data_IF_048763594084
#
_entry.id   IF_048763594084
#
_cell.length_a   1.000
_cell.length_b   1.000
_cell.length_c   1.000
_cell.angle_alpha   90.00
_cell.angle_beta   90.00
_cell.angle_gamma   90.00
#
_symmetry.space_group_name_H-M   'P 1'
#
loop_
_entity.id
_entity.type
_entity.pdbx_description
1 polymer ?
#
# COMPACT_ATOMS: atom_id res chain seq x y z
N UNK A 1 18.27 -3.06 -1.94
CA UNK A 1 17.06 -2.09 -1.61
C UNK A 1 16.88 -1.88 -3.57
N UNK A 2 17.68 -2.09 -4.09
CA UNK A 2 17.35 -1.51 -5.70
C UNK A 2 16.49 -2.45 -6.59
N UNK A 3 17.15 -4.12 -6.68
CA UNK A 3 16.68 -5.31 -6.43
C UNK A 3 15.06 -5.76 -6.18
N UNK A 4 14.95 -5.34 -4.98
CA UNK A 4 13.68 -5.68 -4.43
C UNK A 4 12.67 -4.56 -5.23
N UNK A 5 13.12 -3.53 -5.31
CA UNK A 5 11.94 -3.03 -5.76
C UNK A 5 11.56 -2.81 -7.81
N UNK A 6 12.39 -3.35 -7.80
CA UNK A 6 12.58 -3.71 -9.76
C UNK A 6 11.75 -5.32 -9.90
N UNK A 7 11.69 -5.77 -8.86
CA UNK A 7 11.17 -7.68 -8.80
C UNK A 7 9.43 -7.00 -8.74
N UNK A 8 9.00 -8.20 -9.25
CA UNK A 8 7.78 -8.12 -9.38
C UNK A 8 7.20 -8.77 -8.09
N UNK A 9 5.91 -8.22 -7.67
CA UNK A 9 5.08 -9.09 -6.24
C UNK A 9 4.38 -10.10 -7.17
N UNK A 10 4.08 -11.01 -5.99
CA UNK A 10 3.61 -12.67 -6.36
C UNK A 10 2.21 -12.65 -6.55
N UNK A 11 1.48 -13.13 -7.59
CA UNK A 11 0.45 -12.82 -7.62
C UNK A 11 -0.44 -13.42 -6.39
N UNK A 12 -1.36 -12.85 -6.43
CA UNK A 12 -2.47 -13.62 -5.43
C UNK A 12 -2.75 -14.95 -5.17
N UNK A 13 -2.98 -16.27 -4.68
CA UNK A 13 -3.41 -17.11 -4.14
C UNK A 13 -5.24 -17.12 -4.01
N UNK A 14 -6.10 -17.05 -5.15
CA UNK A 14 -7.96 -16.52 -4.35
C UNK A 14 -7.95 -18.09 -3.94
N UNK A 15 -8.68 -18.17 -2.77
CA UNK A 15 -8.79 -19.25 -2.19
C UNK A 15 -10.69 -19.59 -3.40
N UNK A 16 -11.16 -21.40 -2.65
CA UNK A 16 -12.11 -21.25 -3.36
C UNK A 16 -12.82 -20.89 -2.72
N UNK A 17 -12.85 -20.18 -1.30
CA UNK A 17 -14.13 -19.58 -0.35
C UNK A 17 -13.57 -18.29 -0.91
N UNK A 18 -14.50 -17.01 -1.00
CA UNK A 18 -14.17 -15.29 -0.81
C UNK A 18 -15.33 -14.83 -1.22
N UNK A 19 -15.19 -13.59 -0.47
CA UNK A 19 -16.36 -12.90 -0.08
C UNK A 19 -16.89 -12.49 -1.75
N UNK A 20 -18.04 -12.08 -1.58
CA UNK A 20 -18.97 -11.98 -2.80
C UNK A 20 -19.69 -10.76 -2.47
N UNK A 21 -19.95 -10.04 -1.13
CA UNK A 21 -20.37 -8.92 -1.05
C UNK A 21 -19.29 -7.71 -1.30
N UNK A 22 -19.99 -6.49 -1.55
CA UNK A 22 -19.70 -5.05 -2.37
C UNK A 22 -19.09 -4.52 -0.33
N UNK A 23 -17.82 -4.39 -0.39
CA UNK A 23 -17.37 -3.05 0.54
C UNK A 23 -16.82 -1.79 0.42
N UNK A 24 -17.50 -1.65 -0.63
CA UNK A 24 -17.37 -0.39 -1.13
C UNK A 24 -18.31 1.23 0.09
N UNK A 25 -17.96 1.79 0.59
CA UNK A 25 -18.78 2.54 0.93
C UNK A 25 -19.73 3.82 0.97
N UNK A 26 -20.51 3.89 1.08
CA UNK A 26 -21.60 4.62 0.46
C UNK A 26 -21.01 6.58 0.49
N UNK A 27 -19.81 6.66 0.78
CA UNK A 27 -19.69 8.36 0.93
C UNK A 27 -18.83 8.43 -0.80
N UNK A 28 -19.12 9.58 -1.45
CA UNK A 28 -19.08 9.65 -2.69
C UNK A 28 -18.04 10.78 -2.60
N UNK A 29 -16.90 11.23 -3.31
CA UNK A 29 -15.75 12.10 -3.63
C UNK A 29 -16.88 13.04 -4.50
N UNK A 30 -17.17 14.31 -3.96
CA UNK A 30 -17.93 15.37 -4.55
C UNK A 30 -16.82 16.35 -5.08
N UNK A 31 -15.81 16.17 -4.76
CA UNK A 31 -14.50 17.40 -5.48
C UNK A 31 -13.89 17.15 -6.66
N UNK A 32 -13.43 18.05 -7.03
CA UNK A 32 -12.29 18.14 -8.29
C UNK A 32 -11.95 17.50 -8.08
N UNK A 33 -11.60 16.35 -9.57
CA UNK A 33 -10.53 15.12 -9.81
C UNK A 33 -10.13 15.59 -10.49
N UNK A 34 -8.48 15.82 -10.55
CA UNK A 34 -7.59 15.83 -11.51
C UNK A 34 -6.10 14.32 -12.14
N UNK A 35 -6.01 14.63 -12.94
CA UNK A 35 -4.98 14.13 -13.30
C UNK A 35 -3.66 14.35 -12.64
N UNK A 36 -2.91 13.30 -11.81
CA UNK A 36 -1.45 14.24 -11.46
C UNK A 36 -0.71 13.57 -12.48
N UNK A 37 -0.45 14.62 -13.51
CA UNK A 37 0.35 14.82 -14.66
C UNK A 37 1.93 14.28 -14.60
N UNK A 38 2.17 15.02 -13.79
CA UNK A 38 3.42 14.90 -13.06
C UNK A 38 4.45 13.77 -11.91
N UNK A 39 3.11 13.23 -11.87
CA UNK A 39 3.61 11.96 -10.58
C UNK A 39 4.82 10.87 -11.12
N UNK A 40 4.80 10.69 -12.90
CA UNK A 40 6.19 9.67 -12.89
C UNK A 40 7.37 10.11 -13.36
N UNK A 41 7.20 11.49 -13.11
CA UNK A 41 8.21 12.39 -13.26
C UNK A 41 8.50 12.47 -12.11
N UNK A 42 7.72 13.08 -11.10
CA UNK A 42 8.67 12.98 -9.47
C UNK A 42 8.89 11.46 -9.30
N UNK A 43 8.37 10.69 -9.41
CA UNK A 43 8.83 9.31 -8.49
C UNK A 43 9.94 8.76 -9.45
N UNK A 44 10.24 9.10 -10.64
CA UNK A 44 11.24 8.72 -10.79
C UNK A 44 12.68 9.66 -11.01
N UNK A 45 12.84 10.89 -10.63
CA UNK A 45 13.13 12.05 -10.12
C UNK A 45 13.88 11.49 -9.01
N UNK A 46 12.99 11.36 -8.08
CA UNK A 46 13.31 10.65 -6.52
C UNK A 46 13.78 9.44 -6.40
N UNK A 47 13.68 8.71 -7.50
CA UNK A 47 14.21 7.01 -7.45
C UNK A 47 15.92 7.05 -7.78
N UNK A 48 15.89 8.25 -8.93
CA UNK A 48 17.32 8.05 -9.51
C UNK A 48 18.07 8.80 -8.52
N UNK A 49 17.50 9.56 -7.78
CA UNK A 49 18.15 10.58 -6.40
C UNK A 49 18.90 9.70 -5.40
N UNK A 50 18.42 8.34 -5.27
CA UNK A 50 19.04 7.49 -4.32
C UNK A 50 19.94 7.13 -4.72
N UNK A 51 21.20 7.15 -3.78
CA UNK A 51 22.73 6.87 -3.56
C UNK A 51 22.60 5.18 -3.06
N UNK A 52 22.21 4.72 -3.77
CA UNK A 52 22.03 2.67 -4.06
C UNK A 52 23.74 1.91 -3.40
N UNK A 53 24.92 3.07 -3.59
CA UNK A 53 26.31 2.86 -4.06
C UNK A 53 26.72 2.56 -2.59
N UNK A 54 26.24 3.65 -1.54
CA UNK A 54 26.22 4.26 -0.13
C UNK A 54 25.40 3.29 1.05
N UNK A 55 24.48 2.89 0.37
CA UNK A 55 23.10 1.96 0.75
C UNK A 55 23.33 0.19 0.49
N UNK A 56 25.06 -0.10 1.10
CA UNK A 56 24.93 -1.60 1.29
C UNK A 56 24.87 -2.34 2.11
N UNK A 57 23.51 -2.20 3.04
CA UNK A 57 23.03 -2.85 4.09
C UNK A 57 22.05 -4.30 3.60
N UNK A 58 22.24 -5.46 3.63
CA UNK A 58 22.01 -7.14 3.30
C UNK A 58 20.27 -6.61 3.99
N UNK A 59 19.39 -6.45 3.02
CA UNK A 59 18.11 -5.72 3.24
C UNK A 59 16.93 -6.76 3.76
N UNK A 60 17.28 -8.65 2.86
CA UNK A 60 16.59 -9.36 2.70
C UNK A 60 17.86 -10.39 2.21
N UNK A 61 17.44 -11.83 2.25
CA UNK A 61 18.34 -12.87 1.54
C UNK A 61 17.49 -14.23 0.67
N UNK A 62 17.38 -13.82 -0.32
CA UNK A 62 16.42 -14.96 -1.18
C UNK A 62 17.24 -16.14 -1.59
N UNK A 63 16.97 -17.20 -0.75
CA UNK A 63 17.74 -18.40 -1.31
C UNK A 63 18.10 -18.80 -2.83
N UNK A 64 18.95 -19.41 -3.51
CA UNK A 64 19.00 -19.81 -4.71
C UNK A 64 17.97 -21.22 -5.31
N UNK A 65 18.35 -21.08 -6.62
CA UNK A 65 17.67 -22.31 -6.87
C UNK A 65 17.17 -23.51 -7.15
N UNK A 66 18.55 -24.04 -6.07
CA UNK A 66 18.33 -25.32 -5.26
C UNK A 66 18.32 -25.26 -4.58
N UNK A 67 17.26 -24.48 -3.12
CA UNK A 67 17.07 -24.46 -2.17
C UNK A 67 15.60 -25.03 -1.81
N UNK A 68 15.22 -25.54 -0.79
CA UNK A 68 14.37 -26.06 -0.03
C UNK A 68 12.62 -25.41 -0.72
N UNK A 69 11.94 -26.07 -1.00
CA UNK A 69 10.58 -25.43 -1.71
C UNK A 69 10.01 -24.99 -0.28
N UNK A 70 10.04 -25.02 1.00
CA UNK A 70 10.25 -24.54 2.22
C UNK A 70 10.82 -23.21 2.48
N UNK A 71 10.47 -22.51 2.22
CA UNK A 71 11.05 -21.19 2.32
C UNK A 71 9.65 -20.36 1.90
N UNK A 72 10.42 -18.50 3.04
CA UNK A 72 8.99 -17.48 2.84
C UNK A 72 9.03 -17.00 1.33
N UNK A 73 9.86 -17.50 0.52
CA UNK A 73 9.77 -16.78 -0.83
C UNK A 73 8.75 -17.53 -1.61
N UNK A 74 8.03 -18.86 -1.29
CA UNK A 74 6.99 -19.66 -1.55
C UNK A 74 5.71 -20.07 -0.64
N UNK A 75 5.88 -18.51 0.53
CA UNK A 75 4.69 -18.47 0.80
C UNK A 75 3.34 -18.84 0.64
N UNK A 76 2.80 -20.09 0.96
CA UNK A 76 1.49 -20.33 0.71
C UNK A 76 0.76 -20.24 1.81
N UNK A 77 -0.09 -18.64 1.20
CA UNK A 77 -1.44 -17.82 1.96
C UNK A 77 -2.31 -17.84 1.03
N UNK A 78 -3.31 -18.32 1.19
CA UNK A 78 -4.63 -18.11 0.07
C UNK A 78 -5.06 -17.31 0.80
N UNK A 79 -6.06 -16.37 -0.56
CA UNK A 79 -6.60 -15.01 -0.01
C UNK A 79 -8.36 -15.49 -0.35
N UNK A 80 -9.19 -15.42 0.81
CA UNK A 80 -10.91 -14.99 0.52
C UNK A 80 -11.04 -13.88 0.95
N UNK A 81 -10.47 -12.69 1.37
CA UNK A 81 -11.10 -11.15 1.66
C UNK A 81 -10.38 -10.35 1.88
N UNK A 82 -10.39 -8.87 2.01
CA UNK A 82 -9.76 -7.64 2.14
C UNK A 82 -8.96 -8.19 2.92
N UNK A 83 -8.96 -8.52 4.30
CA UNK A 83 -7.63 -8.16 5.38
C UNK A 83 -6.89 -9.74 4.69
N UNK A 84 -6.82 -10.70 4.01
CA UNK A 84 -6.42 -11.22 3.41
C UNK A 84 -4.73 -10.99 2.19
N UNK A 85 -5.91 -9.50 1.82
CA UNK A 85 -5.31 -9.14 0.65
C UNK A 85 -4.59 -8.12 1.33
N UNK A 86 -4.90 -7.07 2.47
CA UNK A 86 -4.19 -6.05 2.96
C UNK A 86 -2.82 -6.76 3.85
N UNK A 87 -2.88 -8.33 3.92
CA UNK A 87 -2.01 -9.31 5.00
C UNK A 87 -0.59 -9.32 3.77
N UNK A 88 -0.99 -9.74 2.22
CA UNK A 88 -0.15 -9.95 1.44
C UNK A 88 0.52 -8.61 0.70
N UNK A 89 -0.40 -7.65 0.96
CA UNK A 89 0.13 -6.19 0.54
C UNK A 89 1.44 -6.11 1.74
N UNK A 90 1.30 -6.34 2.88
CA UNK A 90 2.15 -6.19 4.07
C UNK A 90 3.24 -6.64 4.05
N UNK A 91 2.88 -7.94 3.40
CA UNK A 91 4.21 -9.25 3.21
C UNK A 91 5.05 -9.09 1.99
N UNK A 92 4.44 -8.55 1.06
CA UNK A 92 5.20 -8.18 -0.40
C UNK A 92 5.87 -6.99 -0.17
N UNK A 93 5.36 -5.88 0.26
CA UNK A 93 5.75 -4.18 -0.09
C UNK A 93 5.83 -4.10 1.09
N UNK A 94 4.97 -3.87 2.50
CA UNK A 94 5.31 -3.24 3.58
C UNK A 94 6.81 -3.18 3.92
N UNK A 95 6.94 -4.53 4.25
CA UNK A 95 8.39 -5.19 5.03
C UNK A 95 9.41 -5.29 4.46
N UNK A 96 9.32 -5.08 2.62
CA UNK A 96 10.01 -5.16 1.98
C UNK A 96 11.01 -3.05 1.34
N UNK A 97 9.98 -2.42 1.69
CA UNK A 97 9.96 -0.98 1.65
C UNK A 97 10.27 -0.32 2.98
N UNK A 98 9.88 -0.93 3.98
CA UNK A 98 10.53 0.12 5.49
C UNK A 98 11.87 0.05 5.72
N UNK A 99 12.76 -1.50 5.65
CA UNK A 99 14.16 -1.27 5.38
C UNK A 99 14.81 -0.13 4.29
N UNK A 100 13.77 -0.55 3.00
CA UNK A 100 14.70 0.62 2.34
C UNK A 100 14.41 1.84 2.13
N UNK A 101 13.07 2.57 2.51
CA UNK A 101 12.82 3.97 3.22
C UNK A 101 13.81 4.51 4.75
N UNK A 102 14.14 3.44 5.22
CA UNK A 102 15.47 3.26 6.46
C UNK A 102 16.91 3.71 5.70
N UNK A 103 17.22 3.16 5.06
CA UNK A 103 18.13 3.26 4.22
C UNK A 103 18.42 4.51 3.15
N UNK A 104 16.99 4.63 2.39
CA UNK A 104 16.94 5.53 1.81
C UNK A 104 16.97 7.14 3.05
N UNK A 105 16.59 7.18 3.77
CA UNK A 105 16.36 7.81 4.93
C UNK A 105 15.03 9.16 5.13
N UNK A 106 14.43 7.78 4.61
CA UNK A 106 12.81 8.24 4.63
C UNK A 106 12.03 8.27 5.55
N UNK A 107 11.92 8.87 6.28
CA UNK A 107 10.78 8.68 7.68
C UNK A 107 9.72 8.11 7.34
N UNK A 108 9.77 6.84 7.37
CA UNK A 108 8.27 5.88 7.09
C UNK A 108 8.14 4.63 7.57
N UNK A 109 7.30 4.61 8.19
CA UNK A 109 6.93 3.29 8.86
C UNK A 109 5.95 2.63 8.51
N UNK A 110 5.29 1.46 7.89
CA UNK A 110 4.34 1.12 7.78
C UNK A 110 3.27 0.58 8.62
N UNK A 111 1.91 0.40 8.88
CA UNK A 111 1.15 -0.39 10.20
C UNK A 111 -0.17 0.05 9.88
N UNK A 112 -0.43 -0.35 11.10
CA UNK A 112 -2.08 -0.52 11.31
C UNK A 112 -2.48 1.36 11.57
N UNK A 113 -3.67 1.97 11.51
CA UNK A 113 -3.86 3.29 12.45
C UNK A 113 -3.93 3.47 13.58
N UNK A 114 -4.00 2.65 14.13
CA UNK A 114 -3.94 2.84 15.72
C UNK A 114 -2.61 2.41 16.32
N UNK A 115 -1.82 2.45 15.31
CA UNK A 115 0.03 2.72 15.76
C UNK A 115 0.11 4.36 15.57
N UNK A 116 -0.34 5.01 14.98
CA UNK A 116 -0.10 6.59 15.19
C UNK A 116 -0.59 7.11 16.25
N UNK A 117 0.08 8.60 16.40
CA UNK A 117 -0.24 9.31 17.70
C UNK A 117 -1.67 9.77 17.15
N UNK A 118 -2.95 10.34 17.91
CA UNK A 118 -3.81 11.32 17.86
C UNK A 118 -5.26 10.19 17.25
N UNK A 119 -5.27 9.16 18.13
CA UNK A 119 -5.96 7.84 17.56
C UNK A 119 -7.96 8.62 17.80
N UNK A 120 -7.94 9.36 17.03
CA UNK A 120 -9.70 9.49 16.87
C UNK A 120 -9.95 9.70 15.43
N UNK A 121 -10.89 8.89 14.57
CA UNK A 121 -11.20 8.61 13.16
C UNK A 121 -12.55 8.82 13.43
N UNK A 122 -13.45 9.93 13.05
CA UNK A 122 -14.67 9.64 12.74
C UNK A 122 -15.43 8.93 11.10
N UNK A 123 -13.82 9.11 10.17
CA UNK A 123 -14.71 8.91 9.00
C UNK A 123 -14.40 7.05 8.89
N UNK A 124 -14.01 6.31 9.85
CA UNK A 124 -13.65 4.95 9.80
C UNK A 124 -12.25 4.72 10.09
N UNK A 125 -11.80 3.93 10.14
CA UNK A 125 -9.99 3.17 10.25
C UNK A 125 -9.53 2.46 8.75
N UNK A 126 -8.47 3.39 8.43
CA UNK A 126 -7.77 2.99 6.99
C UNK A 126 -6.85 1.72 7.07
N UNK A 127 -7.09 0.86 6.45
CA UNK A 127 -6.69 -0.25 5.99
C UNK A 127 -4.73 -0.54 6.45
N UNK A 128 -4.48 0.38 6.03
CA UNK A 128 -2.80 0.76 5.97
C UNK A 128 -2.75 2.41 6.25
N UNK A 129 -1.84 2.20 7.08
CA UNK A 129 -0.94 3.72 7.02
C UNK A 129 0.58 3.68 6.71
N UNK A 130 1.04 4.66 6.27
CA UNK A 130 2.50 5.24 6.82
C UNK A 130 2.87 6.43 7.63
N UNK A 131 3.30 6.19 8.65
CA UNK A 131 3.81 6.91 9.73
C UNK A 131 5.10 6.78 9.76
N UNK A 132 5.44 8.46 10.33
CA UNK A 132 7.13 8.81 11.09
C UNK A 132 7.07 7.37 12.15
N UNK A 133 8.19 7.59 12.34
CA UNK A 133 9.31 6.66 13.77
C UNK A 133 8.40 7.07 14.81
N UNK A 134 8.25 8.82 14.86
CA UNK A 134 7.43 9.32 15.76
C UNK A 134 5.99 8.82 16.19
N UNK A 135 5.64 8.21 15.87
CA UNK A 135 4.07 7.78 15.31
C UNK A 135 3.08 9.03 14.48
N UNK A 136 3.72 9.68 13.78
CA UNK A 136 2.94 11.02 12.65
C UNK A 136 2.55 10.56 11.65
N UNK A 137 1.07 10.61 11.77
CA UNK A 137 0.36 9.96 10.27
C UNK A 137 1.06 10.54 9.07
N UNK A 138 1.60 10.10 8.10
CA UNK A 138 1.55 10.55 6.51
C UNK A 138 0.94 10.25 5.53
N UNK A 139 0.64 9.15 5.61
CA UNK A 139 0.31 8.50 4.24
C UNK A 139 -1.06 7.81 4.62
N UNK A 140 -2.64 7.58 4.12
CA UNK A 140 -3.38 6.38 4.03
C UNK A 140 -4.17 5.34 2.89
N UNK A 141 -4.27 4.54 3.26
CA UNK A 141 -4.30 3.29 2.55
C UNK A 141 -5.71 2.53 2.90
N UNK A 142 -6.39 2.65 1.25
CA UNK A 142 -7.67 1.04 1.36
C UNK A 142 -7.16 0.72 0.81
N UNK A 143 -7.42 -0.74 1.15
CA UNK A 143 -7.53 -1.92 0.27
C UNK A 143 -8.81 -2.76 -0.16
N UNK A 144 -9.12 -3.43 -1.12
CA UNK A 144 -10.48 -3.95 -1.38
C UNK A 144 -9.72 -5.52 -2.45
N UNK A 145 -11.01 -6.48 -2.81
CA UNK A 145 -10.65 -7.69 -3.20
C UNK A 145 -10.34 -7.57 -4.37
N UNK A 146 -9.92 -7.96 -5.73
CA UNK A 146 -9.55 -7.59 -7.12
C UNK A 146 -10.98 -8.53 -8.02
N UNK A 147 -11.07 -9.56 -7.02
CA UNK A 147 -12.12 -10.43 -7.10
C UNK A 147 -13.59 -9.85 -7.35
N UNK A 148 -14.04 -9.12 -6.72
CA UNK A 148 -15.46 -7.98 -6.73
C UNK A 148 -15.42 -6.94 -7.98
N UNK A 149 -16.18 -7.03 -9.19
CA UNK A 149 -16.43 -6.20 -10.30
C UNK A 149 -16.53 -4.45 -9.31
N UNK A 150 -16.99 -4.24 -8.44
CA UNK A 150 -17.63 -2.92 -8.16
C UNK A 150 -15.88 -2.19 -7.63
N UNK A 151 -14.86 -3.37 -6.99
CA UNK A 151 -13.50 -2.68 -6.54
C UNK A 151 -12.69 -2.22 -8.00
N UNK A 152 -12.98 -2.74 -9.12
CA UNK A 152 -12.16 -2.39 -9.95
C UNK A 152 -12.26 -0.89 -10.12
N UNK A 153 -10.36 -0.29 -9.75
CA UNK A 153 -10.37 1.14 -9.76
C UNK A 153 -10.68 1.49 -10.53
N UNK A 154 -11.18 1.71 -12.13
CA UNK A 154 -10.97 2.89 -12.96
C UNK A 154 -12.96 2.62 -12.83
N UNK A 155 -13.59 2.67 -11.66
CA UNK A 155 -15.11 2.94 -11.30
C UNK A 155 -15.01 3.96 -10.04
N UNK A 156 -14.05 3.47 -9.62
CA UNK A 156 -14.01 3.81 -7.95
C UNK A 156 -14.46 5.12 -7.45
N UNK A 157 -14.94 6.21 -8.25
CA UNK A 157 -15.72 7.30 -7.49
C UNK A 157 -15.65 7.25 -6.30
N UNK A 158 -16.95 6.13 -6.15
CA UNK A 158 -17.09 5.86 -4.36
C UNK A 158 -15.96 5.71 -3.31
N UNK A 159 -14.85 4.85 -3.47
CA UNK A 159 -14.09 4.08 -3.02
C UNK A 159 -13.14 5.58 -3.09
N UNK A 160 -12.48 7.00 -3.96
CA UNK A 160 -12.41 7.63 -3.97
C UNK A 160 -12.80 8.80 -2.63
N UNK A 161 -14.41 8.58 -2.29
CA UNK A 161 -14.49 9.43 -1.22
C UNK A 161 -14.20 9.04 0.51
N UNK A 162 -14.03 7.51 0.37
CA UNK A 162 -13.64 6.73 1.82
C UNK A 162 -12.03 7.26 1.83
N UNK A 163 -11.39 7.13 0.91
CA UNK A 163 -9.37 7.41 0.97
C UNK A 163 -9.73 9.40 1.29
N UNK A 164 -10.62 10.06 0.57
CA UNK A 164 -10.19 11.19 0.43
C UNK A 164 -10.94 11.70 2.00
N UNK A 165 -11.69 11.01 2.54
CA UNK A 165 -12.51 11.45 4.23
C UNK A 165 -11.26 11.21 5.00
N UNK A 166 -10.30 10.28 5.05
CA UNK A 166 -9.41 9.69 5.60
C UNK A 166 -8.18 11.27 5.19
N UNK A 167 -7.58 11.21 4.05
CA UNK A 167 -6.80 12.83 3.98
C UNK A 167 -7.46 13.81 4.56
N UNK A 168 -8.21 14.11 4.03
CA UNK A 168 -9.14 15.35 5.12
C UNK A 168 -8.83 15.41 6.57
N UNK A 169 -9.55 14.40 7.50
CA UNK A 169 -9.88 14.00 9.02
C UNK A 169 -7.82 14.10 9.23
N UNK A 170 -7.27 13.23 8.45
CA UNK A 170 -5.40 13.47 9.07
C UNK A 170 -4.78 14.44 8.43
N UNK A 171 -5.27 15.59 8.27
CA UNK A 171 -4.77 16.86 7.23
C UNK A 171 -3.53 15.85 6.21
N UNK A 172 -3.50 14.83 5.63
CA UNK A 172 -2.32 14.35 4.61
C UNK A 172 -2.44 15.30 3.60
N UNK A 173 -1.16 14.95 3.01
CA UNK A 173 -1.23 15.22 1.44
C UNK A 173 -1.11 14.48 0.23
N UNK A 174 -1.07 13.01 1.02
CA UNK A 174 -1.04 11.89 -0.19
C UNK A 174 -1.69 10.47 0.52
N UNK A 175 -2.74 9.93 -0.50
CA UNK A 175 -3.45 8.53 0.01
C UNK A 175 -3.33 7.35 -1.43
N UNK A 176 -3.42 6.15 -0.88
CA UNK A 176 -3.75 5.52 -2.31
C UNK A 176 -4.94 4.48 -1.90
N UNK A 177 -5.53 3.74 -2.75
CA UNK A 177 -6.64 2.74 -3.08
C UNK A 177 -5.48 1.94 -3.85
N UNK A 178 -5.97 0.30 -3.24
CA UNK A 178 -5.39 -1.03 -4.06
C UNK A 178 -6.74 -2.02 -4.18
N UNK A 179 -6.56 -2.84 -5.31
CA UNK A 179 -7.35 -4.16 -5.12
C UNK A 179 -5.77 -4.84 -5.29
N UNK A 180 -4.61 -5.12 -5.19
CA UNK A 180 -3.41 -5.95 -5.42
C UNK A 180 -3.02 -5.66 -7.18
N UNK A 181 -4.34 -6.33 -7.93
CA UNK A 181 -4.45 -5.69 -9.30
C UNK A 181 -3.90 -4.05 -9.84
N UNK A 182 -4.72 -3.67 -8.80
CA UNK A 182 -4.49 -2.00 -9.62
C UNK A 182 -3.97 -1.26 -8.09
N UNK A 183 -3.39 -0.11 -8.61
CA UNK A 183 -3.48 0.95 -7.66
C UNK A 183 -3.64 2.30 -7.96
N UNK A 184 -4.55 2.72 -7.32
CA UNK A 184 -4.58 4.77 -7.68
C UNK A 184 -3.87 5.32 -6.50
N UNK A 185 -2.87 6.19 -6.88
CA UNK A 185 -2.54 6.81 -6.26
C UNK A 185 -3.06 8.50 -6.13
N UNK A 186 -3.44 9.16 -4.96
CA UNK A 186 -3.89 10.45 -4.95
C UNK A 186 -3.65 11.48 -3.91
N UNK A 187 -3.34 12.62 -4.06
CA UNK A 187 -2.72 13.64 -4.16
C UNK A 187 -3.65 14.69 -3.48
N UNK A 188 -3.91 15.57 -2.30
CA UNK A 188 -4.46 16.54 -1.94
C UNK A 188 -3.78 18.06 -2.16
N UNK A 189 -4.31 19.06 -2.84
CA UNK A 189 -3.70 20.39 -3.03
C UNK A 189 -4.22 21.10 -2.10
#
# INVERSE_FOLDING_TARGET
>A
GREVMESSIPDLAIGPGKTRSNALHREVFVGQIRDWTTFNHEITQFYHGIDWRHHQKVISYKPGTNASTSNIFRARLSCGDEADVQCRFNSNVAIYMSPICDAAGVDITFGSFKTCLRVQSSSGIPDVVCRTNGGGLRVVGEVKTPWIMAHTLARAKATLGQIAAYMQEGKLKCGFIMNYSETIFVKQE
#
